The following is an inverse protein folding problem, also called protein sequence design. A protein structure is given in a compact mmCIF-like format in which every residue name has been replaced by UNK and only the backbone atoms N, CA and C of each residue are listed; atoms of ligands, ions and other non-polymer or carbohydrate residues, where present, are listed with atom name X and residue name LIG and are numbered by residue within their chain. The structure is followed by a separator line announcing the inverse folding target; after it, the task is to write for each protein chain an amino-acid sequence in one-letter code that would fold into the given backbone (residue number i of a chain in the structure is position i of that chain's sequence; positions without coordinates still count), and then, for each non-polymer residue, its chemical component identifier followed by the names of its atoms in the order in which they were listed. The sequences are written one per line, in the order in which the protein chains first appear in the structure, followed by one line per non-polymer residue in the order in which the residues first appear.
data_IF_801437190647
#
_entry.id   IF_801437190647
#
_cell.length_a   1.000
_cell.length_b   1.000
_cell.length_c   1.000
_cell.angle_alpha   90.00
_cell.angle_beta   90.00
_cell.angle_gamma   90.00
#
_symmetry.space_group_name_H-M   'P 1'
#
loop_
_entity.id
_entity.type
_entity.pdbx_description
1 polymer ?
#
# COMPACT_ATOMS: atom_id res chain seq x y z
N UNK A 1 2.83 -2.50 6.33
CA UNK A 1 1.74 -1.45 6.69
C UNK A 1 0.74 -2.49 6.07
N UNK A 2 -0.56 -1.96 6.62
CA UNK A 2 -1.60 -2.15 5.79
C UNK A 2 -3.13 -1.54 6.45
N UNK A 3 -4.11 -1.52 5.89
CA UNK A 3 -5.33 -0.63 6.42
C UNK A 3 -6.16 -2.08 7.39
N UNK A 4 -6.88 -1.67 8.15
CA UNK A 4 -8.20 -1.82 8.75
C UNK A 4 -9.41 -2.92 8.13
N UNK A 5 -9.31 -3.42 7.38
CA UNK A 5 -10.48 -3.99 6.60
C UNK A 5 -10.37 -5.63 6.99
N UNK A 6 -11.88 -5.60 7.30
CA UNK A 6 -11.58 -7.30 8.43
C UNK A 6 -11.30 -8.19 7.61
N UNK A 7 -10.97 -8.76 6.25
CA UNK A 7 -9.90 -9.43 5.75
C UNK A 7 -8.69 -9.19 6.85
N UNK A 8 -8.18 -8.33 6.88
CA UNK A 8 -6.76 -8.36 7.14
C UNK A 8 -6.61 -7.96 8.34
N UNK A 9 -7.59 -7.76 9.53
CA UNK A 9 -7.48 -8.05 10.74
C UNK A 9 -8.00 -9.52 11.14
N UNK A 10 -8.12 -10.53 10.20
CA UNK A 10 -8.57 -11.68 10.48
C UNK A 10 -7.78 -12.50 11.28
N UNK A 11 -7.18 -13.50 12.40
CA UNK A 11 -6.78 -14.06 13.25
C UNK A 11 -5.88 -14.98 12.11
N UNK A 12 -6.46 -15.95 11.51
CA UNK A 12 -5.52 -16.38 11.34
C UNK A 12 -4.50 -15.85 10.43
N UNK A 13 -4.70 -14.39 9.46
CA UNK A 13 -4.02 -13.99 8.78
C UNK A 13 -2.82 -12.63 10.01
N UNK A 14 -3.28 -12.57 10.82
CA UNK A 14 -2.23 -11.97 12.01
C UNK A 14 -1.40 -12.70 12.82
N UNK A 15 -1.47 -13.39 12.95
CA UNK A 15 -0.94 -15.11 13.17
C UNK A 15 -0.22 -15.26 12.31
N UNK A 16 -0.40 -15.36 10.96
CA UNK A 16 0.66 -15.54 9.92
C UNK A 16 1.89 -14.60 9.83
N UNK A 17 1.43 -13.14 9.38
CA UNK A 17 1.86 -12.26 9.56
C UNK A 17 3.23 -11.94 10.90
N UNK A 18 2.41 -12.51 12.14
CA UNK A 18 3.48 -12.05 12.99
C UNK A 18 4.78 -13.06 13.33
N UNK A 19 4.09 -14.11 12.51
CA UNK A 19 5.29 -15.55 12.36
C UNK A 19 5.94 -14.78 11.34
N UNK A 20 5.98 -14.65 10.27
CA UNK A 20 7.18 -14.14 9.51
C UNK A 20 7.36 -12.81 9.39
N UNK A 21 7.17 -11.83 10.07
CA UNK A 21 8.08 -10.68 10.05
C UNK A 21 7.87 -10.07 11.55
N UNK A 22 7.76 -10.65 12.66
CA UNK A 22 7.41 -10.07 13.99
C UNK A 22 6.40 -9.25 14.33
N UNK A 23 5.95 -9.41 15.47
CA UNK A 23 4.92 -8.50 15.68
C UNK A 23 4.71 -7.11 15.71
N UNK A 24 6.30 -6.53 15.95
CA UNK A 24 6.61 -5.13 15.99
C UNK A 24 7.03 -4.45 15.10
N UNK A 25 7.32 -5.44 13.34
CA UNK A 25 7.79 -4.71 12.74
C UNK A 25 6.41 -4.44 11.28
N UNK A 26 4.99 -4.95 12.03
CA UNK A 26 3.27 -4.87 11.84
C UNK A 26 3.14 -3.57 12.20
N UNK A 27 2.67 -2.71 10.73
CA UNK A 27 1.58 -1.73 10.99
C UNK A 27 0.18 -2.13 10.55
N UNK A 28 -0.63 -2.37 11.47
CA UNK A 28 -2.27 -2.61 10.97
C UNK A 28 -3.00 -2.66 12.23
N UNK A 29 -4.20 -2.76 11.51
CA UNK A 29 -5.13 -2.75 12.60
C UNK A 29 -5.12 -3.62 13.62
N UNK A 30 -5.44 -3.17 15.11
CA UNK A 30 -4.95 -4.12 16.28
C UNK A 30 -3.64 -4.78 16.32
N UNK A 31 -2.29 -4.22 15.85
CA UNK A 31 -1.41 -4.62 15.88
C UNK A 31 -0.57 -3.02 17.02
N UNK A 32 0.34 -3.47 17.68
CA UNK A 32 1.10 -2.24 18.35
C UNK A 32 1.44 -1.16 17.82
N UNK A 33 2.06 -1.38 16.72
CA UNK A 33 1.78 0.15 15.49
C UNK A 33 0.80 0.39 15.00
N UNK A 34 -0.31 0.55 15.67
CA UNK A 34 -2.08 0.97 14.97
C UNK A 34 -1.47 1.65 13.57
N UNK A 35 -2.75 1.05 13.25
CA UNK A 35 -2.87 1.71 11.78
C UNK A 35 -3.87 3.12 11.79
N UNK A 36 -4.13 4.50 11.39
CA UNK A 36 -5.21 4.74 11.74
C UNK A 36 -6.45 4.63 11.06
N UNK A 37 -7.67 4.87 11.69
CA UNK A 37 -8.58 4.08 10.65
C UNK A 37 -9.21 5.38 9.53
N UNK A 38 -9.91 4.88 8.47
CA UNK A 38 -9.89 5.74 7.32
C UNK A 38 -8.68 6.39 6.53
N UNK A 39 -7.47 6.36 7.19
CA UNK A 39 -6.22 7.10 6.20
C UNK A 39 -5.93 6.41 4.92
N UNK A 40 -6.46 6.17 4.00
CA UNK A 40 -5.97 5.59 2.86
C UNK A 40 -5.03 6.44 2.03
N UNK A 41 -4.97 8.03 2.56
CA UNK A 41 -4.11 8.98 2.29
C UNK A 41 -2.56 9.04 2.76
N UNK A 42 -2.37 8.00 4.01
CA UNK A 42 -1.24 7.95 4.25
C UNK A 42 -0.80 5.48 4.05
N UNK A 43 -1.25 5.73 2.94
CA UNK A 43 -1.02 3.84 2.46
C UNK A 43 0.18 4.60 1.14
N UNK A 44 1.38 4.10 1.21
CA UNK A 44 1.95 4.37 -0.31
C UNK A 44 1.49 3.78 -1.26
N UNK A 45 0.69 2.49 -1.10
CA UNK A 45 -0.38 1.96 -2.40
C UNK A 45 -0.96 2.77 -3.06
N UNK A 46 -1.74 3.47 -2.09
CA UNK A 46 -2.61 4.06 -2.19
C UNK A 46 -3.00 6.28 -2.71
N UNK A 47 -1.71 6.29 -2.17
CA UNK A 47 -1.50 7.55 -2.47
C UNK A 47 -1.20 7.74 -3.84
N UNK A 48 -0.39 6.63 -4.44
CA UNK A 48 0.39 6.44 -5.16
C UNK A 48 0.52 5.86 -6.54
N UNK A 49 0.76 4.21 -6.06
CA UNK A 49 0.56 3.19 -7.08
C UNK A 49 -0.26 2.85 -7.80
N UNK A 50 -1.64 2.90 -7.04
CA UNK A 50 -3.02 2.64 -7.97
C UNK A 50 -3.61 3.65 -8.60
N UNK A 51 -3.70 5.18 -8.52
CA UNK A 51 -3.16 5.82 -9.75
C UNK A 51 -2.35 5.65 -10.71
N UNK A 52 -1.12 5.54 -10.54
CA UNK A 52 -0.28 5.27 -11.68
C UNK A 52 -0.34 3.90 -12.41
N UNK A 53 -0.97 3.29 -12.00
CA UNK A 53 -1.32 1.36 -12.41
C UNK A 53 -2.49 2.33 -13.58
N UNK A 54 -3.04 2.56 -12.67
CA UNK A 54 -4.26 3.26 -13.35
C UNK A 54 -4.24 3.74 -14.86
N UNK A 55 -3.55 5.10 -14.62
CA UNK A 55 -3.15 5.56 -16.17
C UNK A 55 -2.27 4.90 -16.51
N UNK A 56 -1.41 4.08 -16.54
CA UNK A 56 -0.14 3.68 -17.38
C UNK A 56 -1.16 2.26 -18.16
N UNK A 57 -1.46 1.62 -16.99
CA UNK A 57 -2.17 0.57 -17.70
C UNK A 57 -3.44 0.56 -18.64
N UNK A 58 -4.48 1.60 -18.70
CA UNK A 58 -4.90 1.85 -19.40
C UNK A 58 -4.96 3.30 -20.09
N UNK A 59 -3.85 2.76 -20.31
CA UNK A 59 -3.47 4.30 -21.50
C UNK A 59 -3.69 3.77 -22.95
N UNK A 60 -3.93 2.47 -23.43
CA UNK A 60 -4.33 1.74 -24.34
C UNK A 60 -5.71 1.04 -24.23
N UNK A 61 -6.18 0.42 -25.56
CA UNK A 61 -7.29 -0.52 -25.21
C UNK A 61 -6.39 -1.89 -24.85
N UNK A 62 -7.90 -2.42 -23.91
CA UNK A 62 -7.16 -3.50 -23.10
C UNK A 62 -8.28 -4.97 -23.35
N UNK A 63 -7.90 -6.02 -23.89
CA UNK A 63 -9.49 -6.62 -24.54
C UNK A 63 -9.61 -7.67 -23.72
N UNK A 64 -8.71 -8.05 -23.32
CA UNK A 64 -9.34 -9.25 -22.59
C UNK A 64 -8.38 -9.57 -20.85
N UNK A 65 -8.35 -10.45 -19.78
CA UNK A 65 -7.71 -10.34 -19.02
C UNK A 65 -6.54 -10.60 -18.89
N UNK A 66 -6.09 -11.12 -19.97
CA UNK A 66 -4.59 -11.63 -20.00
C UNK A 66 -4.06 -10.63 -20.52
N UNK A 67 -4.12 -9.74 -21.29
CA UNK A 67 -3.67 -8.63 -21.64
C UNK A 67 -3.91 -7.71 -20.30
N UNK A 68 -4.83 -7.20 -19.67
CA UNK A 68 -4.63 -6.83 -18.74
C UNK A 68 -3.49 -7.03 -17.09
N UNK A 69 -3.51 -8.67 -17.43
CA UNK A 69 -2.74 -9.07 -16.27
C UNK A 69 -1.37 -8.68 -16.60
N UNK A 70 -0.99 -8.63 -17.88
CA UNK A 70 0.45 -9.07 -18.69
C UNK A 70 0.65 -6.97 -18.77
N UNK A 71 -0.03 -6.13 -18.96
CA UNK A 71 0.03 -4.76 -18.86
C UNK A 71 0.47 -4.23 -17.53
N UNK A 72 -0.24 -4.88 -16.41
CA UNK A 72 0.03 -4.73 -14.66
C UNK A 72 1.23 -5.37 -14.71
N UNK A 73 1.51 -6.33 -14.50
CA UNK A 73 3.17 -6.90 -14.71
C UNK A 73 4.22 -6.00 -15.16
N UNK A 74 4.32 -5.65 -16.51
CA UNK A 74 4.98 -4.85 -17.58
C UNK A 74 5.24 -3.38 -16.32
N UNK A 75 4.21 -3.08 -16.13
CA UNK A 75 4.00 -1.45 -15.50
C UNK A 75 4.68 -1.67 -14.31
N UNK A 76 4.10 -2.72 -13.26
CA UNK A 76 5.32 -2.83 -12.36
C UNK A 76 6.94 -3.14 -12.51
N UNK A 77 6.71 -4.39 -13.37
CA UNK A 77 8.33 -4.11 -13.39
C UNK A 77 9.16 -3.44 -13.55
N UNK A 78 8.81 -2.31 -14.33
CA UNK A 78 9.43 -0.94 -14.72
C UNK A 78 9.31 -0.44 -14.27
N UNK A 79 8.65 -0.07 -12.64
CA UNK A 79 8.79 0.80 -11.74
C UNK A 79 10.31 0.87 -11.11
N UNK A 80 10.98 2.53 -11.40
CA UNK A 80 12.25 2.18 -10.75
C UNK A 80 12.39 2.44 -9.20
N UNK A 81 13.16 1.57 -8.23
CA UNK A 81 13.64 1.54 -7.35
C UNK A 81 13.82 2.89 -6.25
N UNK A 82 13.98 4.04 -7.21
CA UNK A 82 13.83 5.28 -6.69
C UNK A 82 12.98 6.05 -6.55
N UNK A 83 12.39 5.73 -7.67
CA UNK A 83 10.51 6.04 -7.71
C UNK A 83 9.69 5.46 -6.50
N UNK A 84 10.22 4.06 -6.04
CA UNK A 84 9.41 3.07 -5.05
C UNK A 84 9.56 4.29 -3.60
N UNK A 85 11.14 4.30 -3.51
CA UNK A 85 11.83 5.01 -2.05
C UNK A 85 11.20 6.32 -2.35
N UNK A 86 10.87 6.88 -3.09
CA UNK A 86 10.37 8.19 -2.89
C UNK A 86 8.69 8.60 -2.58
N UNK A 87 8.15 7.60 -3.33
CA UNK A 87 6.90 7.26 -2.55
C UNK A 87 7.06 7.16 -0.87
N UNK A 88 7.61 6.18 -0.48
CA UNK A 88 7.78 5.74 0.69
C UNK A 88 8.17 7.05 1.18
N UNK A 89 8.89 7.67 0.93
CA UNK A 89 9.36 8.57 1.81
C UNK A 89 9.00 9.93 2.12
N UNK A 90 7.58 10.14 0.98
CA UNK A 90 6.79 10.71 0.92
C UNK A 90 5.71 10.66 2.02
N UNK A 91 5.13 9.58 2.20
CA UNK A 91 3.93 8.60 2.98
C UNK A 91 4.57 8.75 4.94
N UNK A 92 6.12 9.08 4.79
CA UNK A 92 6.44 9.47 5.86
C UNK A 92 6.51 10.82 6.46
N UNK A 93 6.75 11.65 5.41
CA UNK A 93 6.24 13.27 5.12
C UNK A 93 5.05 13.51 5.79
N UNK A 94 3.95 12.71 4.91
CA UNK A 94 2.56 12.73 5.60
C UNK A 94 1.84 12.36 7.04
N UNK A 95 2.66 11.31 7.51
CA UNK A 95 2.79 11.08 9.20
C UNK A 95 2.93 12.26 9.68
N UNK A 96 4.36 12.80 9.53
CA UNK A 96 4.39 13.91 10.08
C UNK A 96 3.84 15.01 9.92
N UNK A 97 3.34 15.30 8.82
CA UNK A 97 1.95 16.47 8.71
C UNK A 97 0.74 16.11 9.46
N UNK A 98 0.25 15.05 9.90
CA UNK A 98 -0.99 14.37 10.62
C UNK A 98 -0.54 14.77 12.17
N UNK A 99 0.56 14.53 12.64
CA UNK A 99 1.23 14.84 14.14
C UNK A 99 1.15 16.27 14.31
N UNK A 100 1.75 17.04 13.18
CA UNK A 100 1.57 18.61 13.42
C UNK A 100 -0.25 19.27 13.66
N UNK A 101 -0.97 18.46 12.81
CA UNK A 101 -2.14 18.72 12.46
C UNK A 101 -3.06 18.68 13.30
N UNK A 102 -3.09 18.02 14.69
CA UNK A 102 -3.56 17.27 15.54
C UNK A 102 -4.47 16.24 15.50
N UNK A 103 -3.77 14.78 14.30
CA UNK A 103 -4.36 13.78 13.78
C UNK A 103 -5.75 13.79 13.28
#
# INVERSE_FOLDING_TARGET
MQDGAPPHIAYPFKSLLSMHFGIDSIISLQFPTNWPPRSPDLNPWDIWLWGYLKHAVFCGPIENLAELKTSIAQNVQNMSTVTLRSVVEHAICRFELMIVNGG
#
